data_IF_679677400604
#
_entry.id   IF_679677400604
#
_cell.length_a   1.000
_cell.length_b   1.000
_cell.length_c   1.000
_cell.angle_alpha   90.00
_cell.angle_beta   90.00
_cell.angle_gamma   90.00
#
_symmetry.space_group_name_H-M   'P 1'
#
loop_
_entity.id
_entity.type
_entity.pdbx_description
1 polymer ?
#
# COMPACT_ATOMS: atom_id res chain seq x y z
N UNK A 1 -45.75 -43.19 23.73
CA UNK A 1 -45.45 -42.00 22.76
C UNK A 1 -43.84 -41.82 22.90
N UNK A 2 -42.84 -42.51 22.00
CA UNK A 2 -41.86 -42.81 21.84
C UNK A 2 -41.05 -41.48 21.61
N UNK A 3 -40.20 -40.58 22.89
CA UNK A 3 -39.04 -39.52 22.88
C UNK A 3 -38.04 -40.11 21.82
N UNK A 4 -38.00 -41.33 20.69
CA UNK A 4 -36.79 -41.76 19.94
C UNK A 4 -37.36 -40.90 18.63
N UNK A 5 -38.51 -40.39 18.54
CA UNK A 5 -38.58 -40.33 17.14
C UNK A 5 -38.93 -38.52 16.81
N UNK A 6 -38.47 -37.82 17.74
CA UNK A 6 -38.22 -36.36 17.15
C UNK A 6 -36.82 -36.15 16.67
N UNK A 7 -35.84 -36.98 16.52
CA UNK A 7 -34.39 -36.96 16.26
C UNK A 7 -34.29 -36.35 14.86
N UNK A 8 -36.02 -36.54 14.02
CA UNK A 8 -36.11 -36.36 12.57
C UNK A 8 -36.79 -35.22 12.09
N UNK A 9 -36.63 -34.16 12.83
CA UNK A 9 -37.59 -32.66 12.17
C UNK A 9 -36.32 -31.98 11.55
N UNK A 10 -36.80 -32.02 10.59
CA UNK A 10 -35.87 -31.68 9.31
C UNK A 10 -35.12 -30.71 9.93
N UNK A 11 -34.28 -30.41 9.02
CA UNK A 11 -32.69 -28.85 8.82
C UNK A 11 -33.57 -28.14 7.85
N UNK A 12 -34.61 -27.36 9.26
CA UNK A 12 -35.58 -26.60 8.22
C UNK A 12 -34.87 -25.75 7.52
N UNK A 13 -35.38 -25.24 6.19
CA UNK A 13 -35.24 -24.22 5.39
C UNK A 13 -35.19 -23.03 6.17
N UNK A 14 -35.92 -22.97 6.53
CA UNK A 14 -36.09 -21.32 7.70
C UNK A 14 -35.37 -21.55 8.43
N UNK A 15 -34.55 -22.18 9.02
CA UNK A 15 -33.64 -22.18 10.29
C UNK A 15 -32.26 -22.20 9.44
N UNK A 16 -32.04 -22.92 8.35
CA UNK A 16 -31.01 -22.06 7.47
C UNK A 16 -30.92 -20.96 6.68
N UNK A 17 -32.21 -20.57 6.49
CA UNK A 17 -31.93 -19.15 5.83
C UNK A 17 -31.66 -18.22 7.30
N UNK A 18 -32.31 -18.15 8.18
CA UNK A 18 -32.03 -17.77 10.02
C UNK A 18 -30.81 -17.34 10.07
N UNK A 19 -29.61 -18.26 10.30
CA UNK A 19 -28.33 -18.63 10.52
C UNK A 19 -27.79 -17.35 9.05
N UNK A 20 -28.32 -17.91 7.63
CA UNK A 20 -27.56 -17.24 6.76
C UNK A 20 -27.66 -15.64 6.85
N UNK A 21 -28.85 -15.27 7.31
CA UNK A 21 -29.23 -13.68 7.19
C UNK A 21 -28.37 -13.24 9.07
N UNK A 22 -28.44 -14.02 9.71
CA UNK A 22 -27.52 -13.63 11.12
C UNK A 22 -26.18 -13.35 10.64
N UNK A 23 -25.48 -14.62 9.73
CA UNK A 23 -24.04 -14.13 9.33
C UNK A 23 -23.91 -12.71 8.25
N UNK A 24 -25.09 -12.70 7.34
CA UNK A 24 -25.25 -11.82 6.70
C UNK A 24 -24.88 -10.39 7.51
N UNK A 25 -26.11 -10.04 8.34
CA UNK A 25 -25.91 -9.29 9.39
C UNK A 25 -24.39 -9.26 9.91
N UNK A 26 -23.88 -10.09 10.76
CA UNK A 26 -22.66 -9.71 11.43
C UNK A 26 -21.63 -9.70 10.46
N UNK A 27 -21.49 -9.97 9.04
CA UNK A 27 -20.62 -9.32 8.05
C UNK A 27 -20.78 -8.26 7.48
N UNK A 28 -21.84 -7.49 7.52
CA UNK A 28 -22.16 -6.08 7.58
C UNK A 28 -21.54 -5.42 8.28
N UNK A 29 -21.92 -5.85 9.50
CA UNK A 29 -21.41 -4.99 10.67
C UNK A 29 -20.19 -4.73 10.84
N UNK A 30 -19.20 -6.13 10.42
CA UNK A 30 -17.90 -6.23 10.96
C UNK A 30 -17.11 -4.90 9.55
N UNK A 31 -17.51 -5.53 8.42
CA UNK A 31 -17.19 -4.13 6.95
C UNK A 31 -17.89 -2.73 7.28
N UNK A 32 -18.79 -2.98 8.40
CA UNK A 32 -18.82 -1.23 8.38
C UNK A 32 -18.54 -0.70 9.64
N UNK A 33 -17.73 -1.75 10.49
CA UNK A 33 -16.80 -1.46 11.42
C UNK A 33 -15.40 -1.04 10.33
N UNK A 34 -15.01 -1.95 10.09
CA UNK A 34 -13.62 -1.91 8.93
C UNK A 34 -13.92 -0.40 7.97
N UNK A 35 -14.94 0.08 7.46
CA UNK A 35 -14.90 1.19 6.68
C UNK A 35 -14.99 2.39 7.64
N UNK A 36 -15.68 2.50 8.98
CA UNK A 36 -16.18 3.59 9.75
C UNK A 36 -14.49 3.88 10.44
N UNK A 37 -13.16 2.97 10.56
CA UNK A 37 -12.28 3.58 11.15
C UNK A 37 -11.40 4.17 9.87
N UNK A 38 -11.44 4.53 8.92
CA UNK A 38 -11.11 5.39 8.11
C UNK A 38 -11.74 7.08 7.89
N UNK A 39 -13.17 6.96 7.50
CA UNK A 39 -13.77 8.29 8.32
C UNK A 39 -13.82 8.83 9.71
N UNK A 40 -13.72 7.95 10.96
CA UNK A 40 -13.79 9.00 12.30
C UNK A 40 -12.05 9.44 12.17
N UNK A 41 -11.29 8.49 11.90
CA UNK A 41 -9.73 9.21 11.74
C UNK A 41 -9.17 9.90 11.03
N UNK A 42 -10.19 10.46 10.02
CA UNK A 42 -10.34 11.62 9.00
C UNK A 42 -10.31 12.73 9.46
N UNK A 43 -11.05 12.77 10.86
CA UNK A 43 -11.09 14.00 12.07
C UNK A 43 -10.17 14.60 12.89
N UNK A 44 -9.90 13.20 13.19
CA UNK A 44 -8.81 13.37 14.27
C UNK A 44 -7.19 13.68 13.88
N UNK A 45 -6.59 15.30 13.15
CA UNK A 45 -5.80 16.03 13.44
C UNK A 45 -4.51 14.98 12.71
N UNK A 46 -3.80 13.80 13.14
CA UNK A 46 -3.11 13.42 12.61
C UNK A 46 -3.74 12.15 11.36
N UNK A 47 -3.78 12.38 10.41
CA UNK A 47 -4.69 10.86 9.80
C UNK A 47 -3.51 10.07 9.18
N UNK A 48 -3.64 8.82 9.78
CA UNK A 48 -2.67 7.69 9.59
C UNK A 48 -2.12 7.86 8.18
N UNK A 49 -2.75 8.63 7.35
CA UNK A 49 -1.53 8.53 6.19
C UNK A 49 -0.86 9.39 6.17
N UNK A 50 -0.99 10.83 7.05
CA UNK A 50 0.37 11.37 7.00
C UNK A 50 0.97 11.45 7.94
N UNK A 51 0.61 10.29 9.07
CA UNK A 51 2.16 9.34 9.10
C UNK A 51 2.83 8.42 8.43
N UNK A 52 2.04 7.48 7.96
CA UNK A 52 3.00 6.86 6.65
C UNK A 52 3.55 7.66 5.50
N UNK A 53 2.99 8.66 5.30
CA UNK A 53 4.05 9.44 4.16
C UNK A 53 5.23 10.28 5.14
N UNK A 54 5.16 10.44 6.52
CA UNK A 54 5.99 10.64 7.17
C UNK A 54 7.21 9.75 7.28
N UNK A 55 6.73 8.82 7.64
CA UNK A 55 7.91 7.31 7.50
C UNK A 55 8.44 7.10 6.51
N UNK A 56 7.25 7.13 4.99
CA UNK A 56 8.19 7.43 3.95
C UNK A 56 9.44 8.11 3.35
N UNK A 57 8.96 9.62 3.79
CA UNK A 57 9.91 10.54 3.72
C UNK A 57 11.36 10.53 4.84
N UNK A 58 10.93 9.91 6.09
CA UNK A 58 12.02 9.75 6.54
C UNK A 58 13.06 8.39 6.12
N UNK A 59 12.00 7.36 5.63
CA UNK A 59 13.24 6.28 4.94
C UNK A 59 14.07 6.69 4.17
N UNK A 60 13.26 7.71 2.77
CA UNK A 60 14.06 8.23 1.77
C UNK A 60 15.08 9.36 1.98
N UNK A 61 15.15 10.22 3.24
CA UNK A 61 15.63 11.39 3.72
C UNK A 61 17.24 10.85 4.36
N UNK A 62 16.88 9.94 4.78
CA UNK A 62 18.14 9.23 5.51
C UNK A 62 19.41 8.99 4.44
N UNK A 63 20.72 9.88 4.52
CA UNK A 63 20.83 9.71 3.00
C UNK A 63 22.49 9.25 2.88
N UNK A 64 22.61 8.44 4.00
CA UNK A 64 24.06 7.84 4.21
C UNK A 64 23.81 5.92 3.84
N UNK A 65 22.42 5.33 4.07
CA UNK A 65 22.36 4.01 3.82
C UNK A 65 22.12 3.78 2.37
N UNK A 66 22.69 2.60 1.94
CA UNK A 66 22.23 1.82 0.62
C UNK A 66 21.08 1.50 1.13
N UNK A 67 20.10 2.13 0.26
CA UNK A 67 18.41 1.65 0.61
C UNK A 67 18.24 0.23 0.13
N UNK A 68 17.01 -0.41 0.97
CA UNK A 68 16.72 -1.53 0.10
C UNK A 68 15.16 -0.92 -0.22
N UNK A 69 13.93 -1.26 -1.58
CA UNK A 69 12.99 -1.02 -1.60
C UNK A 69 12.12 -1.13 -0.77
N UNK A 70 11.36 -0.18 0.01
CA UNK A 70 10.56 -1.08 0.93
C UNK A 70 8.96 -1.86 0.70
N UNK A 71 8.74 -2.54 1.36
CA UNK A 71 7.57 -3.38 0.96
C UNK A 71 6.50 -2.52 1.74
N UNK A 72 5.23 -3.01 1.69
CA UNK A 72 4.05 -2.72 2.25
C UNK A 72 3.94 -3.01 3.66
N UNK A 73 4.59 -4.25 3.71
CA UNK A 73 4.95 -4.97 4.95
C UNK A 73 5.64 -4.01 6.05
N UNK A 74 6.70 -3.55 5.75
CA UNK A 74 7.52 -2.65 6.63
C UNK A 74 6.99 -1.34 7.16
N UNK A 75 6.42 -0.98 6.25
CA UNK A 75 5.35 0.11 7.27
C UNK A 75 4.42 -0.48 7.97
N UNK A 76 3.73 -1.49 7.23
CA UNK A 76 2.74 -1.61 7.96
C UNK A 76 3.27 -1.82 9.47
N UNK A 77 4.31 -3.16 9.65
CA UNK A 77 4.81 -3.41 11.36
C UNK A 77 5.30 -1.95 12.30
N UNK A 78 5.87 -1.15 11.04
CA UNK A 78 6.21 0.18 11.75
C UNK A 78 4.97 0.99 12.05
N UNK A 79 4.09 0.97 12.06
CA UNK A 79 2.84 1.39 12.45
C UNK A 79 1.98 0.81 12.89
N UNK A 80 2.26 -0.30 13.61
CA UNK A 80 1.32 -1.35 14.24
C UNK A 80 0.02 -1.41 13.70
N UNK A 81 -0.02 -1.87 12.38
CA UNK A 81 -1.48 -2.31 11.86
C UNK A 81 -1.22 -3.45 10.06
N UNK A 82 -2.32 -3.85 10.17
CA UNK A 82 -2.42 -5.26 9.16
C UNK A 82 -2.07 -4.77 7.71
N UNK A 83 -1.18 -5.34 7.51
CA UNK A 83 -1.00 -5.60 5.91
C UNK A 83 -1.73 -5.03 4.79
N UNK A 84 -3.37 -5.16 5.03
CA UNK A 84 -4.51 -5.32 4.44
C UNK A 84 -5.15 -3.98 4.72
N UNK A 85 -4.98 -3.56 6.15
CA UNK A 85 -5.28 -2.30 6.23
C UNK A 85 -4.51 -1.30 6.18
N UNK A 86 -3.59 -1.23 5.85
CA UNK A 86 -2.02 -0.20 5.53
C UNK A 86 -2.34 -0.29 3.84
N UNK A 87 -2.68 -1.40 3.26
CA UNK A 87 -2.85 -1.29 1.64
C UNK A 87 -4.20 -0.74 1.25
N UNK A 88 -5.81 -0.63 1.99
CA UNK A 88 -6.38 0.25 1.72
C UNK A 88 -6.55 1.73 2.19
N UNK A 89 -6.18 1.57 3.39
CA UNK A 89 -5.93 2.94 4.06
C UNK A 89 -6.09 4.33 2.99
N UNK A 90 -4.74 4.32 2.19
CA UNK A 90 -4.83 5.34 1.73
C UNK A 90 -5.86 5.47 0.44
N UNK A 91 -6.55 4.57 -0.16
CA UNK A 91 -7.62 4.46 -1.34
C UNK A 91 -8.61 5.72 -0.93
N UNK A 92 -8.99 5.22 0.33
CA UNK A 92 -10.17 5.87 1.15
C UNK A 92 -10.32 7.68 0.85
N UNK A 93 -9.13 8.01 1.12
CA UNK A 93 -8.39 9.68 0.99
C UNK A 93 -7.86 9.75 -0.33
N UNK A 94 -7.16 9.03 -0.87
CA UNK A 94 -6.32 9.37 -1.92
C UNK A 94 -6.54 8.63 -3.72
N UNK A 95 -7.64 7.97 -3.39
CA UNK A 95 -8.10 6.86 -4.50
C UNK A 95 -6.79 6.24 -5.32
N UNK A 96 -5.97 5.75 -4.66
CA UNK A 96 -4.54 4.92 -4.81
C UNK A 96 -3.84 4.13 -3.07
N UNK A 97 -4.00 3.05 -3.72
CA UNK A 97 -3.30 1.61 -2.52
C UNK A 97 -2.05 2.62 -2.16
N UNK A 98 -1.16 1.62 -0.61
CA UNK A 98 0.08 2.14 -0.51
C UNK A 98 1.09 1.36 -1.56
N UNK A 99 0.68 0.09 -2.10
CA UNK A 99 1.46 -0.66 -3.00
C UNK A 99 1.63 0.87 -4.56
N UNK A 100 1.06 1.37 -4.89
CA UNK A 100 0.95 2.47 -5.63
C UNK A 100 1.75 3.88 -5.21
N UNK A 101 1.42 4.30 -4.05
CA UNK A 101 2.43 5.50 -3.20
C UNK A 101 3.81 4.97 -3.10
N UNK A 102 4.59 3.52 -2.95
CA UNK A 102 6.12 3.58 -2.55
C UNK A 102 6.84 3.70 -3.74
N UNK A 103 6.01 3.17 -5.11
CA UNK A 103 6.70 3.52 -6.48
C UNK A 103 6.58 4.77 -6.80
N UNK A 104 5.26 5.94 -6.53
CA UNK A 104 5.09 6.63 -6.80
C UNK A 104 6.63 7.90 -5.99
N UNK A 105 6.60 7.70 -4.87
CA UNK A 105 7.71 8.09 -4.13
C UNK A 105 9.19 7.92 -4.35
N UNK A 106 9.43 6.59 -4.89
CA UNK A 106 10.83 6.44 -5.74
C UNK A 106 10.92 6.91 -7.29
N UNK A 107 9.55 7.25 -7.69
CA UNK A 107 9.66 8.14 -8.85
C UNK A 107 10.43 9.53 -8.88
N UNK A 108 9.71 10.09 -7.69
CA UNK A 108 9.95 11.64 -7.83
C UNK A 108 11.39 11.94 -7.31
N UNK A 109 11.59 10.71 -6.34
CA UNK A 109 12.99 10.74 -5.79
C UNK A 109 14.40 10.63 -7.10
N UNK A 110 13.75 9.46 -7.81
CA UNK A 110 14.91 8.87 -8.94
C UNK A 110 14.81 10.56 -10.13
N UNK A 111 13.29 11.26 -10.29
CA UNK A 111 13.49 12.45 -10.70
C UNK A 111 14.26 13.69 -10.05
N UNK A 112 14.62 13.57 -9.14
CA UNK A 112 15.49 14.57 -8.36
C UNK A 112 16.65 14.47 -8.67
N UNK A 113 17.54 12.93 -8.61
CA UNK A 113 18.49 12.69 -8.92
C UNK A 113 18.53 12.88 -10.27
N UNK A 114 18.35 12.45 -11.22
CA UNK A 114 18.40 12.38 -12.38
C UNK A 114 18.79 13.45 -12.77
N UNK A 115 18.10 15.00 -11.77
CA UNK A 115 18.08 15.95 -12.93
C UNK A 115 19.32 16.77 -11.81
N UNK A 116 19.37 16.63 -10.73
CA UNK A 116 20.43 17.20 -9.90
C UNK A 116 22.05 17.22 -9.79
N UNK A 117 21.96 15.49 -10.39
CA UNK A 117 23.19 15.08 -10.37
C UNK A 117 23.90 14.69 -11.82
N UNK A 118 25.33 15.17 -12.09
CA UNK A 118 26.29 14.73 -12.98
C UNK A 118 26.80 13.35 -12.97
N UNK A 119 26.19 12.41 -11.75
CA UNK A 119 26.59 11.07 -11.29
C UNK A 119 26.09 10.24 -12.31
N UNK A 120 27.06 9.21 -12.43
CA UNK A 120 26.62 7.55 -12.99
C UNK A 120 25.65 7.27 -12.35
N UNK A 121 24.89 6.60 -13.68
CA UNK A 121 23.21 6.17 -13.52
C UNK A 121 23.24 4.91 -12.78
N UNK A 122 24.46 4.04 -12.89
CA UNK A 122 24.33 3.47 -12.11
C UNK A 122 24.83 3.47 -10.37
N UNK A 123 25.46 4.88 -9.97
CA UNK A 123 25.49 5.20 -8.61
C UNK A 123 23.70 4.94 -8.50
N UNK A 124 23.77 6.19 -9.19
CA UNK A 124 21.99 6.50 -8.87
C UNK A 124 21.08 5.62 -8.65
N UNK A 125 21.27 4.10 -9.28
CA UNK A 125 20.34 3.22 -9.37
C UNK A 125 20.51 2.60 -7.93
N UNK A 126 22.43 2.38 -7.01
CA UNK A 126 21.68 1.48 -6.07
C UNK A 126 22.26 2.82 -5.07
N UNK A 127 21.98 4.37 -5.20
CA UNK A 127 20.86 4.83 -4.35
C UNK A 127 19.73 4.69 -3.95
N UNK A 128 18.72 4.74 -5.07
CA UNK A 128 17.32 4.24 -4.76
C UNK A 128 17.44 2.96 -4.56
N UNK A 129 18.21 1.89 -4.05
CA UNK A 129 18.19 0.89 -3.28
C UNK A 129 17.72 -0.35 -4.33
N UNK A 130 18.23 -0.21 -5.97
CA UNK A 130 18.30 -1.63 -6.96
C UNK A 130 19.75 -2.25 -6.51
N UNK A 131 19.50 -3.24 -6.62
CA UNK A 131 20.93 -4.37 -6.34
C UNK A 131 21.04 -4.16 -8.26
N UNK A 132 20.49 -3.99 -9.17
CA UNK A 132 20.70 -3.77 -10.44
C UNK A 132 20.23 -3.21 -11.19
N UNK A 133 21.31 -2.44 -11.60
CA UNK A 133 21.15 -1.31 -13.23
C UNK A 133 19.88 -1.52 -14.37
N UNK A 134 19.56 -2.61 -14.22
CA UNK A 134 18.96 -3.63 -15.39
C UNK A 134 17.59 -3.62 -14.46
N UNK A 135 17.08 -3.81 -13.56
CA UNK A 135 16.02 -3.59 -12.39
C UNK A 135 15.46 -2.15 -12.13
N UNK A 136 16.22 -1.18 -12.51
CA UNK A 136 16.19 0.27 -12.43
C UNK A 136 15.59 0.58 -14.06
N UNK A 137 16.50 0.62 -14.76
CA UNK A 137 15.56 0.01 -16.50
C UNK A 137 14.63 -0.10 -16.66
N UNK A 138 13.91 -1.18 -16.42
CA UNK A 138 12.94 -2.02 -16.26
C UNK A 138 11.96 -1.33 -15.44
N UNK A 139 11.85 -0.34 -14.50
CA UNK A 139 11.48 0.26 -13.51
C UNK A 139 10.94 1.56 -14.10
N UNK A 140 11.99 2.23 -14.39
CA UNK A 140 11.90 3.57 -15.33
C UNK A 140 10.69 3.13 -16.32
N UNK A 141 10.70 1.82 -17.54
CA UNK A 141 10.59 1.75 -18.53
C UNK A 141 8.77 1.59 -18.14
N UNK A 142 8.29 0.99 -16.67
CA UNK A 142 6.90 0.81 -17.00
C UNK A 142 6.25 1.43 -15.91
N UNK A 143 7.25 2.62 -15.68
CA UNK A 143 6.48 3.24 -14.08
C UNK A 143 6.30 4.70 -14.86
N UNK A 144 7.86 5.21 -15.64
CA UNK A 144 7.70 6.74 -16.10
C UNK A 144 7.55 6.55 -17.74
N UNK A 145 7.28 5.08 -17.99
CA UNK A 145 7.17 5.37 -19.68
C UNK A 145 8.72 6.14 -20.50
N UNK A 146 9.53 6.58 -20.11
CA UNK A 146 10.90 6.74 -20.76
C UNK A 146 11.81 5.70 -19.93
N UNK A 147 12.94 5.71 -20.55
CA UNK A 147 14.33 4.47 -20.04
C UNK A 147 14.92 6.23 -19.27
N UNK A 148 15.62 5.49 -18.11
CA UNK A 148 16.68 6.91 -17.46
C UNK A 148 17.74 7.51 -17.81
N UNK A 149 18.23 6.91 -19.23
CA UNK A 149 19.04 7.37 -20.16
C UNK A 149 17.82 9.01 -20.76
N UNK A 150 16.88 8.56 -21.66
CA UNK A 150 16.01 9.58 -22.29
C UNK A 150 15.62 10.14 -20.88
N UNK A 151 14.97 10.19 -20.37
CA UNK A 151 14.63 11.23 -18.84
C UNK A 151 15.70 11.83 -18.70
N UNK A 152 17.18 11.70 -18.31
CA UNK A 152 18.44 12.30 -18.18
C UNK A 152 17.99 13.35 -19.56
N UNK A 153 18.36 13.13 -20.68
CA UNK A 153 18.55 13.97 -22.16
C UNK A 153 17.63 14.63 -22.27
N UNK A 154 16.20 14.38 -21.16
CA UNK A 154 14.79 15.37 -21.56
C UNK A 154 14.85 16.73 -20.38
N UNK A 155 15.86 16.50 -19.06
CA UNK A 155 16.91 17.63 -18.78
C UNK A 155 18.04 18.28 -19.06
N UNK A 156 18.45 17.58 -19.71
CA UNK A 156 19.72 18.51 -20.15
C UNK A 156 19.62 19.43 -21.17
N UNK A 157 18.55 19.58 -21.63
CA UNK A 157 17.93 20.83 -23.15
C UNK A 157 17.10 21.87 -22.15
N UNK A 158 17.07 21.64 -20.89
CA UNK A 158 16.59 23.32 -20.18
C UNK A 158 17.55 23.96 -19.60
#
# INVERSE_FOLDING_TARGET
MDIGKESHFSTDTFFHAIIIKQIELLLNYSNRFYHRQFLTRKQAGNSLFSNFESLLNLYFEESEAIFKIPNVGYFAERMNISRNYHSDMPRSTTGKSTQQHIPQKLIEKAKVLLSTLERNVSEITYNLGFEYLQSFHKFCKSKMNLSSLEFRASFSYI
#
